data_IF_616159455720
#
_entry.id   IF_616159455720
#
_cell.length_a   1.000
_cell.length_b   1.000
_cell.length_c   1.000
_cell.angle_alpha   90.00
_cell.angle_beta   90.00
_cell.angle_gamma   90.00
#
_symmetry.space_group_name_H-M   'P 1'
#
loop_
_entity.id
_entity.type
_entity.pdbx_description
1 polymer ?
#
# COMPACT_ATOMS: atom_id res chain seq x y z
N UNK A 1 1.39 -6.30 9.44
CA UNK A 1 2.05 -5.37 9.59
C UNK A 1 3.47 -5.50 9.57
N UNK A 2 4.10 -4.61 8.51
CA UNK A 2 5.71 -4.83 8.31
C UNK A 2 6.57 -3.85 9.46
N UNK A 3 7.22 -4.61 9.95
CA UNK A 3 8.04 -3.68 11.07
C UNK A 3 8.89 -2.99 10.66
N UNK A 4 9.06 -1.89 10.71
CA UNK A 4 9.63 -0.84 10.39
C UNK A 4 11.13 -1.24 9.95
N UNK A 5 11.14 -1.62 8.50
CA UNK A 5 12.28 -2.25 7.78
C UNK A 5 12.83 -0.68 7.45
N UNK A 6 13.88 -0.80 7.98
CA UNK A 6 14.58 0.52 7.36
C UNK A 6 14.61 0.25 5.77
N UNK A 7 14.45 0.50 4.82
CA UNK A 7 14.65 0.19 3.47
C UNK A 7 15.12 1.44 3.22
N UNK A 8 16.46 1.41 2.90
CA UNK A 8 17.29 2.52 1.96
C UNK A 8 17.19 2.43 0.85
N UNK A 9 17.05 3.63 0.31
CA UNK A 9 16.16 3.82 -1.15
C UNK A 9 14.63 4.07 -1.02
N UNK A 10 14.10 4.18 0.14
CA UNK A 10 12.48 4.70 0.28
C UNK A 10 12.24 6.07 -0.57
N UNK A 11 11.73 6.03 -1.06
CA UNK A 11 11.62 7.58 -1.81
C UNK A 11 9.95 7.64 -2.80
N UNK A 12 9.36 9.14 -1.83
CA UNK A 12 7.72 9.11 -2.91
C UNK A 12 8.17 9.87 -4.26
N UNK A 13 7.60 9.59 -5.10
CA UNK A 13 7.07 10.19 -6.46
C UNK A 13 5.65 9.85 -7.22
N UNK A 14 5.95 10.81 -8.03
CA UNK A 14 4.62 11.70 -9.25
C UNK A 14 4.62 10.43 -9.87
N UNK A 15 3.26 9.74 -10.22
CA UNK A 15 3.18 8.98 -11.68
C UNK A 15 2.78 10.07 -12.61
N UNK A 16 3.88 10.21 -14.01
CA UNK A 16 3.72 11.12 -14.72
C UNK A 16 2.58 10.59 -15.72
N UNK A 17 2.80 9.49 -16.29
CA UNK A 17 1.47 8.36 -16.93
C UNK A 17 1.37 7.28 -16.15
N UNK A 18 -0.11 7.01 -16.63
CA UNK A 18 -0.27 5.46 -16.98
C UNK A 18 -1.42 5.31 -17.64
N UNK A 19 -0.62 3.90 -18.52
CA UNK A 19 -1.38 3.82 -20.24
C UNK A 19 -1.72 2.24 -20.42
N UNK A 20 -2.87 1.95 -20.23
CA UNK A 20 -3.23 0.88 -20.48
C UNK A 20 -2.51 0.13 -21.91
N UNK A 21 -2.05 -0.92 -22.03
CA UNK A 21 -1.66 -1.41 -23.11
C UNK A 21 -2.43 -2.69 -23.55
N UNK A 22 -3.15 -3.54 -23.32
CA UNK A 22 -4.26 -4.11 -23.31
C UNK A 22 -5.42 -3.64 -24.16
N UNK A 23 -6.45 -4.10 -25.20
CA UNK A 23 -7.54 -3.60 -25.93
C UNK A 23 -8.55 -3.64 -24.91
N UNK A 24 -9.55 -2.48 -24.88
CA UNK A 24 -10.51 -2.49 -24.55
C UNK A 24 -11.62 -3.65 -23.50
N UNK A 25 -11.77 -4.46 -24.67
CA UNK A 25 -12.65 -5.26 -24.54
C UNK A 25 -11.77 -6.90 -24.16
N UNK A 26 -10.37 -6.69 -23.87
CA UNK A 26 -9.94 -7.48 -23.05
C UNK A 26 -9.23 -7.88 -21.86
N UNK A 27 -9.95 -8.77 -21.30
CA UNK A 27 -10.12 -9.60 -19.41
C UNK A 27 -9.00 -8.76 -18.58
N UNK A 28 -7.84 -8.80 -18.74
CA UNK A 28 -6.76 -8.34 -18.23
C UNK A 28 -6.61 -6.87 -18.50
N UNK A 29 -6.22 -6.07 -17.39
CA UNK A 29 -5.95 -4.57 -17.58
C UNK A 29 -4.25 -4.84 -17.33
N UNK A 30 -3.65 -4.86 -18.53
CA UNK A 30 -1.90 -4.44 -18.30
C UNK A 30 -1.62 -2.89 -18.50
N UNK A 31 -0.62 -2.30 -17.85
CA UNK A 31 -0.37 -0.81 -17.50
C UNK A 31 0.87 -0.86 -17.71
N UNK A 32 1.41 -0.13 -18.49
CA UNK A 32 2.77 0.56 -18.70
C UNK A 32 2.38 2.14 -17.81
N UNK A 33 3.67 2.13 -16.31
CA UNK A 33 3.63 3.52 -15.24
C UNK A 33 4.72 3.82 -15.39
N UNK A 34 4.52 5.14 -16.03
CA UNK A 34 6.21 5.86 -15.84
C UNK A 34 5.79 6.29 -14.49
N UNK A 35 6.84 6.46 -13.81
CA UNK A 35 7.07 7.55 -12.52
C UNK A 35 8.44 8.81 -12.88
N UNK A 36 8.07 10.09 -12.48
CA UNK A 36 9.13 11.00 -12.33
C UNK A 36 10.39 10.85 -11.58
N UNK A 37 11.25 10.68 -12.38
CA UNK A 37 12.88 9.99 -12.15
C UNK A 37 13.06 10.71 -10.81
N UNK A 38 13.84 10.22 -9.85
CA UNK A 38 14.02 11.02 -8.91
C UNK A 38 15.70 10.56 -8.71
N UNK A 39 16.55 11.05 -8.32
CA UNK A 39 17.73 10.65 -7.82
C UNK A 39 18.27 9.54 -6.93
N UNK A 40 17.63 8.78 -7.67
CA UNK A 40 17.94 7.26 -6.97
C UNK A 40 18.42 6.51 -8.67
N UNK A 41 19.21 6.03 -8.71
CA UNK A 41 20.30 4.98 -9.86
C UNK A 41 19.24 3.76 -9.56
N UNK A 42 19.35 3.29 -11.06
CA UNK A 42 18.87 1.75 -11.07
C UNK A 42 19.67 1.68 -12.58
N UNK A 43 19.81 0.55 -12.68
CA UNK A 43 20.36 -0.65 -13.86
C UNK A 43 18.83 -1.42 -14.69
N UNK A 44 18.53 -1.32 -16.02
CA UNK A 44 17.38 -1.92 -16.69
C UNK A 44 17.72 -3.48 -15.81
N UNK A 45 17.11 -4.29 -15.24
CA UNK A 45 16.40 -5.46 -14.48
C UNK A 45 16.75 -5.43 -12.92
N UNK A 46 16.83 -4.18 -12.88
CA UNK A 46 16.78 -3.85 -11.22
C UNK A 46 14.78 -4.02 -11.05
N UNK A 47 14.70 -4.61 -9.64
CA UNK A 47 12.78 -4.15 -9.38
C UNK A 47 12.85 -2.99 -8.48
N UNK A 48 11.46 -2.55 -8.80
CA UNK A 48 11.37 -1.39 -8.14
C UNK A 48 10.36 -2.46 -7.01
N UNK A 49 10.04 -1.87 -5.87
CA UNK A 49 9.17 -1.90 -4.77
C UNK A 49 8.03 -1.24 -4.73
N UNK A 50 6.73 -1.33 -5.15
CA UNK A 50 5.69 -0.34 -4.65
C UNK A 50 4.68 -0.80 -3.47
N UNK A 51 4.70 0.69 -2.34
CA UNK A 51 3.67 -0.22 -1.61
C UNK A 51 2.33 0.88 -1.77
N UNK A 52 1.47 -0.15 -1.86
CA UNK A 52 -0.02 -0.03 -2.18
C UNK A 52 -0.55 0.70 -1.43
N UNK A 53 -2.01 1.06 -1.66
CA UNK A 53 -3.17 1.19 -0.73
C UNK A 53 -4.60 0.63 -0.63
N UNK A 54 -5.13 0.13 0.24
CA UNK A 54 -6.52 -0.48 -0.40
C UNK A 54 -7.16 0.56 -0.42
N UNK A 55 -8.28 0.29 -1.50
CA UNK A 55 -9.45 0.98 -1.60
C UNK A 55 -9.98 1.62 -1.21
N UNK A 56 -10.25 3.22 -1.24
CA UNK A 56 -11.72 3.86 -0.11
C UNK A 56 -12.56 3.23 -0.04
N UNK A 57 -13.69 1.90 -0.90
CA UNK A 57 -14.28 0.80 -0.67
C UNK A 57 -14.10 0.60 0.05
N UNK A 58 -13.23 -0.43 0.35
CA UNK A 58 -12.50 -1.68 1.42
C UNK A 58 -12.57 -0.68 2.46
N UNK A 59 -12.01 0.17 2.73
CA UNK A 59 -11.66 1.18 4.14
C UNK A 59 -12.87 1.56 4.52
N UNK A 60 -13.85 1.64 3.82
CA UNK A 60 -14.77 1.97 4.03
C UNK A 60 -16.03 1.10 4.06
N UNK A 61 -15.70 0.24 3.87
CA UNK A 61 -16.74 -0.98 4.53
C UNK A 61 -16.39 -1.46 5.77
N UNK A 62 -14.87 -2.09 6.12
CA UNK A 62 -14.42 -2.10 7.65
C UNK A 62 -14.79 -1.45 7.80
N UNK A 63 -15.06 0.04 8.42
CA UNK A 63 -15.08 1.02 9.10
C UNK A 63 -17.05 0.89 9.26
N UNK A 64 -17.91 0.66 7.90
CA UNK A 64 -19.13 0.65 8.39
C UNK A 64 -19.35 -0.85 9.20
N UNK A 65 -18.73 -2.51 9.06
CA UNK A 65 -18.58 -3.25 9.69
C UNK A 65 -18.43 -2.89 11.33
N UNK A 66 -17.29 -1.85 11.72
CA UNK A 66 -16.78 -1.73 13.10
C UNK A 66 -18.11 -1.01 13.55
N UNK A 67 -19.28 -0.41 12.60
CA UNK A 67 -19.82 0.32 13.54
C UNK A 67 -21.51 -0.16 13.08
N UNK A 68 -21.61 -1.67 12.49
CA UNK A 68 -22.86 -2.45 12.75
C UNK A 68 -22.65 -3.34 13.76
N UNK A 69 -21.14 -3.55 14.33
CA UNK A 69 -21.07 -4.95 15.48
C UNK A 69 -20.64 -3.96 16.87
N UNK A 70 -21.08 -2.80 16.75
CA UNK A 70 -20.80 -1.40 17.52
C UNK A 70 -19.51 -1.72 19.24
N UNK A 71 -18.49 -1.68 17.73
CA UNK A 71 -17.01 -1.68 18.08
C UNK A 71 -16.72 -0.40 18.77
N UNK A 72 -17.10 0.54 18.64
CA UNK A 72 -16.98 1.83 18.88
C UNK A 72 -15.91 2.56 18.36
N UNK A 73 -14.54 1.96 17.22
CA UNK A 73 -13.92 2.35 16.27
C UNK A 73 -14.17 3.32 15.10
N UNK A 74 -13.88 4.57 15.11
CA UNK A 74 -14.13 5.65 13.68
C UNK A 74 -12.74 5.29 12.95
N UNK A 75 -12.81 5.84 11.57
CA UNK A 75 -11.60 6.45 10.85
C UNK A 75 -10.80 7.44 11.62
N UNK A 76 -11.13 8.21 12.41
CA UNK A 76 -10.12 8.84 13.09
C UNK A 76 -9.92 8.54 14.12
N UNK A 77 -9.82 7.40 14.61
CA UNK A 77 -9.67 6.42 16.19
C UNK A 77 -8.02 6.47 16.15
N UNK A 78 -7.44 7.30 17.15
CA UNK A 78 -6.10 7.19 17.30
C UNK A 78 -5.96 5.94 18.11
N UNK A 79 -5.07 4.69 17.82
CA UNK A 79 -5.20 3.33 18.92
C UNK A 79 -3.57 3.64 19.07
N UNK A 80 -3.38 2.72 20.32
CA UNK A 80 -1.87 2.49 20.39
C UNK A 80 -1.89 1.25 20.77
N UNK A 81 -0.70 0.54 19.58
CA UNK A 81 -0.66 -1.01 19.85
C UNK A 81 0.80 -0.80 20.39
N UNK A 82 0.74 -1.65 21.93
CA UNK A 82 1.74 -2.30 22.28
C UNK A 82 2.21 -4.09 22.37
N UNK A 83 3.03 -3.91 22.47
CA UNK A 83 3.69 -5.32 22.37
C UNK A 83 3.34 -6.04 24.29
N UNK A 84 2.79 -6.97 24.31
CA UNK A 84 2.49 -7.49 26.04
C UNK A 84 3.28 -8.87 26.32
N UNK A 85 3.58 -9.61 25.41
CA UNK A 85 4.56 -10.65 24.98
C UNK A 85 5.02 -10.59 24.12
N UNK A 86 6.71 -10.92 24.47
CA UNK A 86 7.57 -11.31 23.28
C UNK A 86 7.61 -12.43 23.09
N UNK A 87 7.26 -13.81 23.33
CA UNK A 87 6.73 -14.50 22.81
C UNK A 87 7.84 -15.69 22.86
N UNK A 88 8.75 -15.30 23.61
CA UNK A 88 10.00 -16.60 23.86
C UNK A 88 9.67 -17.11 24.83
N UNK A 89 8.88 -18.51 24.43
CA UNK A 89 8.53 -19.66 24.87
C UNK A 89 8.68 -20.31 23.53
N UNK A 90 10.37 -20.92 23.32
CA UNK A 90 11.33 -22.12 22.87
C UNK A 90 12.35 -21.67 22.32
#
# INVERSE_FOLDING_TARGET
>A
MYAEVKVDNLFVTTVEENKRTTAEDHFQDVRFITFAKKSVDWNPGDVVYVRPHNSYEDVDRLFELFQEHNLGLSKDTVVLVKEIDSGEWL
#
